data_IF_112517716604
#
_entry.id   IF_112517716604
#
_cell.length_a   1.000
_cell.length_b   1.000
_cell.length_c   1.000
_cell.angle_alpha   90.00
_cell.angle_beta   90.00
_cell.angle_gamma   90.00
#
_symmetry.space_group_name_H-M   'P 1'
#
loop_
_entity.id
_entity.type
_entity.pdbx_description
1 polymer ?
#
# COMPACT_ATOMS: atom_id res chain seq x y z
N UNK A 1 3.44 -53.89 30.87
CA UNK A 1 3.36 -52.38 31.04
C UNK A 1 4.48 -51.60 29.75
N UNK A 2 3.77 -51.36 28.87
CA UNK A 2 4.63 -50.55 27.39
C UNK A 2 4.10 -49.88 27.20
N UNK A 3 3.12 -48.91 27.59
CA UNK A 3 2.89 -47.74 27.32
C UNK A 3 2.64 -46.26 27.63
N UNK A 4 3.55 -46.02 28.62
CA UNK A 4 4.13 -44.92 29.40
C UNK A 4 4.70 -43.74 28.68
N UNK A 5 5.67 -44.48 27.62
CA UNK A 5 7.10 -43.73 27.14
C UNK A 5 6.37 -43.24 25.68
N UNK A 6 5.09 -42.90 25.51
CA UNK A 6 4.37 -42.95 24.26
C UNK A 6 3.58 -41.48 23.83
N UNK A 7 2.76 -40.66 25.19
CA UNK A 7 2.17 -39.76 25.17
C UNK A 7 2.95 -38.39 24.62
N UNK A 8 3.79 -37.75 25.78
CA UNK A 8 5.24 -36.73 25.78
C UNK A 8 5.75 -36.56 24.30
N UNK A 9 6.40 -37.88 23.75
CA UNK A 9 7.25 -38.44 22.77
C UNK A 9 6.11 -38.12 21.33
N UNK A 10 4.91 -38.66 21.04
CA UNK A 10 3.73 -38.44 20.51
C UNK A 10 3.34 -36.84 20.20
N UNK A 11 3.45 -36.21 21.28
CA UNK A 11 2.93 -34.82 21.14
C UNK A 11 4.27 -34.35 20.67
N UNK A 12 5.55 -34.11 21.49
CA UNK A 12 6.41 -33.62 20.38
C UNK A 12 6.59 -34.21 18.52
N UNK A 13 6.53 -35.27 18.88
CA UNK A 13 6.62 -35.46 17.32
C UNK A 13 5.76 -35.06 16.47
N UNK A 14 4.49 -34.72 17.01
CA UNK A 14 3.73 -34.03 16.24
C UNK A 14 3.55 -32.40 16.61
N UNK A 15 4.91 -31.38 17.48
CA UNK A 15 5.36 -30.60 17.77
C UNK A 15 4.68 -29.85 18.52
N UNK A 16 3.93 -30.44 19.32
CA UNK A 16 3.18 -30.27 20.76
C UNK A 16 3.98 -30.07 21.26
N UNK A 17 3.74 -29.49 22.38
CA UNK A 17 4.62 -28.87 23.67
C UNK A 17 3.46 -28.99 25.06
N UNK A 18 4.50 -29.97 25.67
CA UNK A 18 3.56 -30.46 26.71
C UNK A 18 4.08 -29.04 28.12
N UNK A 19 3.17 -28.52 28.67
CA UNK A 19 2.99 -28.05 29.64
C UNK A 19 3.42 -28.50 31.03
N UNK A 20 4.93 -27.67 31.80
CA UNK A 20 5.08 -28.24 32.41
C UNK A 20 4.03 -27.80 33.98
N UNK A 21 3.82 -28.62 35.18
CA UNK A 21 2.73 -28.69 35.94
C UNK A 21 2.72 -26.87 36.83
N UNK A 22 4.06 -26.76 36.89
CA UNK A 22 4.18 -25.50 37.69
C UNK A 22 3.79 -24.37 36.53
N UNK A 23 3.63 -23.93 35.66
CA UNK A 23 3.46 -23.50 34.36
C UNK A 23 1.20 -23.44 34.72
N UNK A 24 1.14 -24.29 34.46
CA UNK A 24 -0.35 -25.23 34.32
C UNK A 24 -1.53 -24.74 35.84
N UNK A 25 -0.95 -24.97 36.96
CA UNK A 25 -1.54 -24.95 38.09
C UNK A 25 -1.67 -23.80 38.98
N UNK A 26 -1.20 -23.09 38.47
CA UNK A 26 -1.26 -21.64 38.58
C UNK A 26 -2.86 -21.37 38.23
N UNK A 27 -2.83 -21.61 36.63
CA UNK A 27 -3.70 -20.52 35.69
C UNK A 27 -4.96 -21.40 36.32
N UNK A 28 -5.04 -22.69 36.25
CA UNK A 28 -6.58 -23.59 36.81
C UNK A 28 -6.68 -23.45 38.00
N UNK A 29 -6.22 -22.69 39.04
CA UNK A 29 -6.87 -22.22 40.00
C UNK A 29 -7.36 -20.82 40.15
N UNK A 30 -6.65 -19.92 39.01
CA UNK A 30 -7.20 -18.83 38.28
C UNK A 30 -8.64 -19.05 38.42
N UNK A 31 -8.75 -19.83 37.02
CA UNK A 31 -9.67 -19.45 36.65
C UNK A 31 -11.06 -20.82 37.57
N UNK A 32 -10.57 -21.43 38.11
CA UNK A 32 -11.50 -22.07 38.65
C UNK A 32 -12.04 -21.07 40.35
N UNK A 33 -11.31 -19.85 40.55
CA UNK A 33 -11.36 -19.10 41.84
C UNK A 33 -11.88 -17.98 41.57
N UNK A 34 -11.39 -17.62 40.10
CA UNK A 34 -12.20 -15.74 39.40
C UNK A 34 -13.51 -15.82 39.08
N UNK A 35 -14.30 -16.88 38.89
CA UNK A 35 -15.64 -17.15 38.74
C UNK A 35 -15.81 -16.92 37.25
N UNK A 36 -14.52 -17.08 36.16
CA UNK A 36 -14.46 -16.97 34.70
C UNK A 36 -15.29 -18.30 33.88
N UNK A 37 -16.40 -18.23 33.10
CA UNK A 37 -16.95 -18.74 32.21
C UNK A 37 -16.34 -18.16 30.98
N UNK A 38 -16.60 -20.04 30.02
CA UNK A 38 -16.22 -19.91 28.75
C UNK A 38 -14.88 -21.08 28.38
N UNK A 39 -14.45 -20.91 27.15
CA UNK A 39 -13.55 -21.75 27.47
C UNK A 39 -12.28 -21.03 27.13
N UNK A 40 -11.17 -21.50 27.58
CA UNK A 40 -9.85 -21.45 27.91
C UNK A 40 -8.45 -22.05 27.44
N UNK A 41 -8.03 -21.58 26.19
CA UNK A 41 -6.76 -22.83 25.89
C UNK A 41 -5.46 -22.17 26.38
N UNK A 42 -4.19 -23.02 26.93
CA UNK A 42 -3.03 -22.51 27.13
C UNK A 42 -2.01 -23.23 27.03
N UNK A 43 -1.36 -23.23 25.87
CA UNK A 43 -0.20 -24.22 25.84
C UNK A 43 1.12 -23.16 24.95
N UNK A 44 2.03 -23.97 25.10
CA UNK A 44 3.30 -23.20 24.17
C UNK A 44 2.74 -23.92 22.62
N UNK A 45 4.14 -24.29 21.78
CA UNK A 45 3.51 -24.85 20.93
C UNK A 45 2.02 -25.63 20.59
N UNK A 46 1.61 -25.58 20.12
CA UNK A 46 0.21 -26.60 19.70
C UNK A 46 0.02 -27.36 18.43
N UNK A 47 1.34 -27.42 17.73
CA UNK A 47 1.70 -28.33 16.51
C UNK A 47 0.96 -28.61 15.39
N UNK A 48 0.42 -29.66 15.33
CA UNK A 48 -0.66 -30.23 14.27
C UNK A 48 -1.63 -29.57 14.27
N UNK A 49 -2.02 -29.06 15.80
CA UNK A 49 -3.59 -29.15 16.12
C UNK A 49 -3.63 -27.07 15.92
N UNK A 50 -2.93 -26.46 15.08
CA UNK A 50 -2.92 -24.90 14.70
C UNK A 50 -2.91 -25.54 12.82
N UNK A 51 -2.84 -26.83 12.46
CA UNK A 51 -2.45 -26.74 10.73
C UNK A 51 -3.81 -26.46 10.69
N UNK A 52 -3.84 -26.26 9.54
CA UNK A 52 -5.45 -25.78 8.59
C UNK A 52 -5.91 -27.15 7.71
N UNK A 53 -7.08 -27.26 7.95
CA UNK A 53 -7.30 -28.46 7.33
C UNK A 53 -7.29 -28.91 6.35
N UNK A 54 -7.33 -27.38 5.66
CA UNK A 54 -8.01 -27.30 3.92
C UNK A 54 -6.91 -26.31 3.61
N UNK A 55 -5.83 -26.99 2.43
CA UNK A 55 -4.73 -26.06 2.02
C UNK A 55 -5.26 -24.29 1.33
N UNK A 56 -6.44 -24.58 0.93
CA UNK A 56 -7.47 -23.17 0.68
C UNK A 56 -7.83 -22.63 1.49
N UNK A 57 -8.05 -23.05 2.86
CA UNK A 57 -8.94 -22.45 3.67
C UNK A 57 -10.69 -23.10 3.47
N UNK A 58 -10.51 -23.58 2.72
CA UNK A 58 -12.03 -23.93 2.00
C UNK A 58 -12.63 -23.00 1.14
N UNK A 59 -12.16 -22.13 0.65
CA UNK A 59 -12.32 -21.44 -0.48
C UNK A 59 -11.96 -22.16 -1.72
N UNK A 60 -12.93 -22.17 -2.58
CA UNK A 60 -12.89 -22.82 -3.91
C UNK A 60 -12.22 -21.64 -4.97
N UNK A 61 -11.27 -21.87 -5.04
CA UNK A 61 -10.17 -21.38 -5.92
C UNK A 61 -10.21 -21.70 -7.34
N UNK A 62 -11.24 -22.66 -7.95
CA UNK A 62 -10.67 -23.50 -9.28
C UNK A 62 -11.11 -22.19 -10.11
N UNK A 63 -11.31 -22.56 -11.41
CA UNK A 63 -10.87 -21.13 -12.66
C UNK A 63 -12.86 -20.96 -12.98
N UNK A 64 -13.30 -22.33 -12.49
CA UNK A 64 -14.47 -22.13 -12.92
C UNK A 64 -15.98 -22.16 -11.82
N UNK A 65 -15.31 -21.70 -10.60
CA UNK A 65 -15.48 -21.65 -9.25
C UNK A 65 -16.44 -20.59 -8.54
N UNK A 66 -16.96 -20.23 -7.58
CA UNK A 66 -17.77 -19.19 -6.93
C UNK A 66 -16.84 -17.74 -7.03
N UNK A 67 -15.46 -17.94 -7.07
CA UNK A 67 -14.76 -16.66 -7.60
C UNK A 67 -14.48 -16.53 -8.79
N UNK A 68 -15.04 -17.13 -9.54
CA UNK A 68 -14.52 -16.68 -11.70
C UNK A 68 -15.13 -15.24 -11.76
N UNK A 69 -16.52 -15.11 -11.29
CA UNK A 69 -17.06 -13.92 -11.67
C UNK A 69 -16.65 -12.22 -10.91
N UNK A 70 -15.91 -12.70 -9.90
CA UNK A 70 -15.10 -11.98 -9.15
C UNK A 70 -14.09 -11.38 -9.95
N UNK A 71 -13.22 -12.37 -10.32
CA UNK A 71 -12.25 -12.26 -11.08
C UNK A 71 -12.41 -11.45 -12.40
N UNK A 72 -13.59 -11.50 -13.13
CA UNK A 72 -14.03 -10.91 -14.10
C UNK A 72 -13.16 -9.44 -14.29
N UNK A 73 -13.78 -8.46 -13.21
CA UNK A 73 -13.73 -7.46 -13.45
C UNK A 73 -12.43 -6.55 -12.18
N UNK A 74 -11.37 -7.89 -11.80
CA UNK A 74 -10.52 -7.43 -11.17
C UNK A 74 -9.51 -6.33 -11.98
N UNK A 75 -8.72 -5.82 -10.67
CA UNK A 75 -7.29 -4.85 -11.34
C UNK A 75 -6.48 -5.57 -11.61
N UNK A 76 -5.14 -4.50 -12.14
CA UNK A 76 -3.72 -5.51 -12.26
C UNK A 76 -3.35 -5.98 -11.32
N UNK A 77 -3.33 -6.09 -10.04
CA UNK A 77 -2.74 -6.46 -9.24
C UNK A 77 -3.30 -7.41 -8.52
N UNK A 78 -4.87 -8.27 -9.29
CA UNK A 78 -5.17 -9.80 -9.21
C UNK A 78 -4.93 -10.33 -10.28
N UNK A 79 -3.87 -11.50 -9.43
CA UNK A 79 -3.28 -12.79 -10.41
C UNK A 79 -4.17 -13.78 -9.57
N UNK A 80 -4.00 -14.65 -9.00
CA UNK A 80 -4.26 -15.97 -8.82
C UNK A 80 -4.91 -15.77 -7.08
N UNK A 81 -5.96 -16.31 -6.53
CA UNK A 81 -6.07 -16.31 -5.54
C UNK A 81 -6.04 -17.41 -5.08
N UNK A 82 -4.88 -17.82 -4.23
CA UNK A 82 -4.53 -19.01 -3.36
C UNK A 82 -5.11 -19.60 -2.16
N UNK A 83 -6.26 -19.47 -1.86
CA UNK A 83 -6.94 -19.64 -0.64
C UNK A 83 -7.28 -18.49 0.27
N UNK A 84 -8.40 -18.68 1.60
CA UNK A 84 -8.80 -17.60 2.27
C UNK A 84 -8.11 -18.39 4.08
N UNK A 85 -6.71 -18.71 4.02
CA UNK A 85 -6.92 -19.62 4.96
C UNK A 85 -7.23 -18.72 6.83
N UNK A 86 -7.29 -19.52 7.67
CA UNK A 86 -7.40 -18.93 9.15
C UNK A 86 -6.99 -17.71 9.41
N UNK A 87 -5.49 -17.79 9.56
CA UNK A 87 -4.40 -17.00 10.44
C UNK A 87 -3.48 -16.24 9.22
N UNK A 88 -3.91 -16.42 7.56
CA UNK A 88 -3.56 -15.98 6.65
C UNK A 88 -4.54 -14.18 6.12
N UNK A 89 -5.49 -14.83 6.10
CA UNK A 89 -6.98 -14.64 5.46
C UNK A 89 -6.77 -14.70 3.87
N UNK A 90 -7.55 -13.72 3.08
CA UNK A 90 -7.67 -13.82 1.85
C UNK A 90 -5.90 -13.55 1.51
N UNK A 91 -5.56 -14.62 0.40
CA UNK A 91 -4.19 -14.39 -0.10
C UNK A 91 -4.59 -14.08 -1.84
N UNK A 92 -3.50 -13.20 -2.28
CA UNK A 92 -4.00 -13.16 -3.90
C UNK A 92 -2.11 -13.40 -4.62
N UNK A 93 -1.68 -14.10 -5.11
CA UNK A 93 -0.51 -14.25 -6.15
C UNK A 93 -0.78 -13.68 -7.19
N UNK A 94 0.62 -12.48 -7.52
CA UNK A 94 0.01 -11.98 -8.78
C UNK A 94 1.76 -11.42 -9.53
N UNK A 95 2.39 -12.33 -10.49
CA UNK A 95 3.01 -12.31 -11.54
C UNK A 95 2.91 -10.45 -12.11
N UNK A 96 4.02 -9.71 -11.56
CA UNK A 96 4.55 -8.46 -12.52
C UNK A 96 5.75 -8.95 -13.43
N UNK A 97 5.65 -8.11 -14.73
CA UNK A 97 6.50 -8.25 -15.59
C UNK A 97 7.06 -6.34 -15.95
N UNK A 98 8.25 -6.15 -15.41
CA UNK A 98 9.04 -4.76 -15.87
C UNK A 98 9.08 -4.65 -17.26
N UNK A 99 8.76 -5.90 -18.19
CA UNK A 99 9.34 -5.18 -19.53
C UNK A 99 7.70 -5.01 -20.43
N UNK A 100 6.37 -5.31 -19.47
CA UNK A 100 5.39 -5.28 -20.19
C UNK A 100 4.49 -3.92 -19.22
N UNK A 101 4.55 -3.50 -17.58
CA UNK A 101 3.79 -2.99 -16.96
C UNK A 101 4.46 -1.47 -17.22
N UNK A 102 4.18 -0.40 -17.71
CA UNK A 102 4.35 0.65 -17.28
C UNK A 102 4.47 1.71 -16.20
N UNK A 103 3.81 1.05 -15.32
CA UNK A 103 4.12 1.23 -13.85
C UNK A 103 5.33 0.69 -13.05
N UNK A 104 6.07 -0.09 -13.64
CA UNK A 104 7.36 -0.62 -13.19
C UNK A 104 8.64 -0.01 -14.33
N UNK A 105 8.32 0.14 -15.86
CA UNK A 105 9.21 0.41 -16.41
C UNK A 105 9.57 2.15 -16.52
N UNK A 106 8.56 2.80 -15.81
CA UNK A 106 8.65 4.33 -15.66
C UNK A 106 8.87 4.51 -14.43
N UNK A 107 9.19 3.35 -13.38
CA UNK A 107 9.77 3.62 -12.02
C UNK A 107 10.80 2.63 -11.78
N UNK A 108 11.92 3.19 -12.15
CA UNK A 108 13.35 2.86 -11.88
C UNK A 108 14.32 3.94 -11.03
N UNK A 109 14.99 3.14 -10.23
CA UNK A 109 15.80 3.56 -9.42
C UNK A 109 17.44 2.96 -9.72
N UNK A 110 17.98 3.63 -10.34
CA UNK A 110 19.52 3.19 -10.37
C UNK A 110 19.32 2.42 -11.53
N UNK A 111 18.22 2.41 -12.79
CA UNK A 111 18.00 1.44 -13.71
C UNK A 111 17.50 0.53 -12.97
N UNK A 112 17.02 -0.41 -11.78
CA UNK A 112 16.11 -1.48 -11.62
C UNK A 112 14.55 -0.96 -10.90
N UNK A 113 13.84 -1.68 -11.62
CA UNK A 113 12.61 -1.89 -12.03
C UNK A 113 11.95 -1.42 -10.16
N UNK A 114 11.50 -1.04 -9.72
CA UNK A 114 10.69 -1.12 -8.46
C UNK A 114 9.39 -0.56 -8.40
N UNK A 115 8.87 -1.73 -7.78
CA UNK A 115 6.91 -1.35 -7.56
C UNK A 115 6.71 -0.21 -6.97
N UNK A 116 6.21 0.52 -7.78
CA UNK A 116 5.92 1.65 -6.85
C UNK A 116 5.16 1.62 -5.34
N UNK A 117 5.33 2.41 -4.75
CA UNK A 117 4.60 2.11 -3.08
C UNK A 117 3.00 2.37 -3.64
N UNK A 118 2.33 3.29 -4.43
CA UNK A 118 1.30 3.71 -4.91
C UNK A 118 0.53 2.64 -5.54
N UNK A 119 1.50 1.72 -6.04
CA UNK A 119 0.63 0.59 -6.92
C UNK A 119 0.57 -0.80 -5.54
N UNK A 120 1.49 -0.61 -4.37
CA UNK A 120 1.27 -1.38 -3.60
C UNK A 120 -0.07 -0.91 -2.88
N UNK A 121 -0.09 0.06 -2.41
CA UNK A 121 -1.26 0.42 -1.92
C UNK A 121 -2.53 0.10 -3.12
N UNK A 122 -2.73 0.25 -4.27
CA UNK A 122 -3.46 -0.53 -4.98
C UNK A 122 -4.11 -1.35 -5.01
N UNK A 123 -2.94 -2.44 -4.87
CA UNK A 123 -3.13 -3.89 -4.72
C UNK A 123 -3.63 -4.20 -3.12
N UNK A 124 -3.48 -3.41 -2.84
CA UNK A 124 -3.75 -4.24 -1.04
C UNK A 124 -5.45 -3.53 -0.92
N UNK A 125 -6.08 -2.69 -1.63
CA UNK A 125 -7.01 -1.69 -1.87
C UNK A 125 -7.97 -2.64 -3.05
N UNK A 126 -7.34 -3.08 -4.18
CA UNK A 126 -8.49 -4.36 -5.10
C UNK A 126 -8.17 -5.58 -4.01
N UNK A 127 -7.26 -6.21 -2.94
CA UNK A 127 -7.14 -7.58 -2.47
C UNK A 127 -8.32 -7.43 -1.78
N UNK A 128 -8.23 -6.29 -0.64
CA UNK A 128 -9.42 -6.24 0.29
C UNK A 128 -11.16 -5.96 -0.26
N UNK A 129 -10.92 -5.43 -1.52
CA UNK A 129 -12.39 -5.19 -2.21
C UNK A 129 -12.76 -7.06 -3.15
N UNK A 130 -12.55 -7.53 -2.94
CA UNK A 130 -11.98 -8.37 -3.80
C UNK A 130 -13.67 -9.61 -3.49
N UNK A 131 -13.52 -9.50 -2.30
CA UNK A 131 -14.73 -10.18 -1.87
C UNK A 131 -15.89 -9.57 -1.54
N UNK A 132 -16.17 -8.09 -1.66
CA UNK A 132 -17.12 -7.36 -1.49
C UNK A 132 -16.69 -6.06 -2.49
N UNK A 133 -17.60 -6.34 -3.92
CA UNK A 133 -17.61 -5.54 -5.36
C UNK A 133 -18.22 -4.93 -5.09
N UNK A 134 -19.56 -4.54 -3.86
CA UNK A 134 -20.45 -3.64 -3.86
C UNK A 134 -19.97 -2.52 -2.98
N UNK A 135 -19.02 -2.53 -1.95
CA UNK A 135 -18.17 -1.53 -0.69
C UNK A 135 -17.02 -0.87 -2.06
N UNK A 136 -17.34 0.33 -1.23
CA UNK A 136 -16.30 1.40 -1.70
C UNK A 136 -15.06 1.53 -1.42
N UNK A 137 -14.18 2.13 -1.81
CA UNK A 137 -12.59 1.93 -0.86
C UNK A 137 -12.74 3.59 -0.30
N UNK A 138 -13.43 3.23 1.16
CA UNK A 138 -13.25 4.70 1.95
C UNK A 138 -12.13 5.26 2.26
N UNK A 139 -11.10 4.48 2.18
CA UNK A 139 -9.42 4.98 2.65
C UNK A 139 -8.47 3.65 2.42
N UNK A 140 -6.91 3.72 2.86
CA UNK A 140 -6.20 2.79 3.33
C UNK A 140 -5.21 3.97 4.40
N UNK A 141 -5.32 3.08 5.58
CA UNK A 141 -4.77 3.91 7.08
C UNK A 141 -3.67 2.92 7.40
N UNK A 142 -2.87 3.25 8.42
CA UNK A 142 -1.43 2.83 8.43
C UNK A 142 -0.36 2.25 8.02
N UNK A 143 0.13 2.95 6.66
CA UNK A 143 0.46 2.39 5.46
C UNK A 143 2.03 2.46 5.82
N UNK A 144 2.94 1.36 5.36
CA UNK A 144 4.27 0.95 5.87
C UNK A 144 5.04 0.42 4.68
N UNK A 145 5.64 1.45 3.96
CA UNK A 145 6.97 1.09 3.32
C UNK A 145 8.07 0.78 3.49
N UNK A 146 8.30 -0.90 4.24
CA UNK A 146 9.00 -1.39 5.07
C UNK A 146 10.37 -1.74 4.05
N UNK A 147 10.06 -2.19 2.62
CA UNK A 147 11.28 -2.55 2.22
C UNK A 147 10.95 -2.52 0.44
N UNK A 148 11.35 -2.38 -0.45
CA UNK A 148 11.89 -2.21 -1.74
C UNK A 148 10.97 -3.53 -2.54
N UNK A 149 10.25 -3.05 -2.99
CA UNK A 149 10.16 -4.99 -4.13
C UNK A 149 11.01 -4.59 -5.19
N UNK A 150 11.82 -4.76 -5.34
CA UNK A 150 12.84 -5.01 -6.27
C UNK A 150 12.56 -5.80 -7.69
N UNK A 151 12.16 -6.08 -9.17
CA UNK A 151 12.81 -6.76 -10.09
C UNK A 151 14.03 -6.98 -10.13
N UNK A 152 14.37 -8.00 -10.02
CA UNK A 152 16.17 -8.34 -10.43
C UNK A 152 16.13 -8.89 -11.70
N UNK A 153 17.50 -7.94 -11.82
CA UNK A 153 17.75 -8.11 -13.73
C UNK A 153 16.54 -8.06 -14.46
N UNK A 154 15.73 -7.24 -14.04
CA UNK A 154 14.20 -7.08 -14.86
C UNK A 154 13.89 -8.34 -15.61
N UNK A 155 13.97 -9.20 -14.00
CA UNK A 155 12.81 -10.28 -14.80
C UNK A 155 11.17 -10.09 -13.86
N UNK A 156 10.28 -11.36 -14.62
CA UNK A 156 9.12 -11.27 -13.93
C UNK A 156 9.50 -11.71 -12.21
N UNK A 157 8.47 -11.45 -11.83
CA UNK A 157 8.67 -11.57 -10.04
C UNK A 157 7.11 -11.84 -9.88
N UNK A 158 6.90 -12.62 -8.97
CA UNK A 158 5.65 -12.77 -8.07
C UNK A 158 5.82 -11.99 -7.01
N UNK A 159 4.34 -10.97 -6.32
CA UNK A 159 4.53 -10.53 -5.25
C UNK A 159 2.77 -11.67 -4.79
N UNK A 160 2.61 -11.42 -3.48
CA UNK A 160 1.81 -12.33 -2.52
C UNK A 160 1.18 -10.81 -1.84
N UNK A 161 0.07 -10.64 -1.73
CA UNK A 161 -0.97 -9.84 -1.02
C UNK A 161 -2.02 -10.99 0.13
N UNK A 162 -1.82 -10.89 1.35
CA UNK A 162 -2.18 -10.99 2.32
C UNK A 162 -3.64 -9.60 2.58
N UNK A 163 -4.89 -10.36 2.78
CA UNK A 163 -5.64 -9.63 3.61
C UNK A 163 -6.77 -10.56 4.90
N UNK A 164 -6.81 -9.91 5.97
CA UNK A 164 -7.31 -10.22 7.39
C UNK A 164 -9.09 -9.38 7.35
N UNK A 165 -9.71 -9.47 7.51
CA UNK A 165 -11.24 -9.25 7.18
C UNK A 165 -11.32 -8.87 8.99
N UNK A 166 -12.17 -7.63 9.09
CA UNK A 166 -12.60 -7.59 10.11
C UNK A 166 -13.68 -6.65 10.26
N UNK A 167 -14.93 -6.58 11.34
CA UNK A 167 -15.81 -5.31 11.58
C UNK A 167 -15.55 -4.15 12.20
N UNK A 168 -15.35 -3.35 11.67
CA UNK A 168 -15.16 -2.04 12.33
C UNK A 168 -16.60 -0.85 12.45
N UNK A 169 -17.29 -1.18 13.14
CA UNK A 169 -18.64 -0.22 13.33
C UNK A 169 -19.68 -0.94 12.45
N UNK A 170 -19.90 -0.19 10.66
CA UNK A 170 -20.21 -0.82 9.82
C UNK A 170 -19.40 -0.83 8.91
N UNK A 171 -18.46 -0.54 8.95
CA UNK A 171 -17.30 -0.65 7.84
C UNK A 171 -16.71 -2.29 7.91
N UNK A 172 -16.21 -2.75 6.48
CA UNK A 172 -15.25 -3.98 6.74
C UNK A 172 -13.81 -2.95 7.14
N UNK A 173 -13.06 -3.71 7.34
CA UNK A 173 -11.11 -3.07 7.54
C UNK A 173 -10.75 -4.96 7.22
N UNK A 174 -9.77 -4.29 6.45
CA UNK A 174 -8.73 -5.31 5.98
C UNK A 174 -7.14 -4.77 6.41
N UNK A 175 -6.71 -5.68 7.30
CA UNK A 175 -4.99 -5.70 7.31
C UNK A 175 -4.69 -6.54 6.93
N UNK A 176 -4.06 -5.41 5.39
CA UNK A 176 -2.88 -6.25 4.53
C UNK A 176 -1.70 -6.43 4.74
N UNK A 177 -1.07 -6.84 3.90
CA UNK A 177 0.64 -7.25 3.94
C UNK A 177 1.04 -7.42 2.37
N UNK A 178 2.13 -6.85 1.69
CA UNK A 178 2.75 -7.09 0.05
C UNK A 178 3.72 -8.16 0.88
N UNK A 179 3.92 -9.21 0.55
CA UNK A 179 5.22 -9.96 0.90
C UNK A 179 5.87 -10.73 -0.79
N UNK A 180 7.29 -10.78 -0.61
CA UNK A 180 7.84 -11.56 -1.96
C UNK A 180 9.19 -12.07 -1.13
N UNK A 181 8.43 -13.62 -2.32
CA UNK A 181 9.57 -14.78 -1.70
C UNK A 181 10.66 -15.03 -2.86
N UNK A 182 12.31 -15.29 -2.15
CA UNK A 182 12.96 -15.21 -2.88
C UNK A 182 13.80 -16.67 -2.43
N UNK A 183 13.97 -17.36 -3.47
CA UNK A 183 14.85 -18.80 -3.14
C UNK A 183 16.36 -18.20 -3.21
N UNK A 184 17.30 -17.91 -2.31
CA UNK A 184 18.56 -17.80 -2.04
C UNK A 184 19.42 -18.94 -3.16
N UNK A 185 20.68 -18.93 -3.62
CA UNK A 185 21.58 -20.12 -3.61
C UNK A 185 21.72 -20.65 -2.27
N UNK A 186 21.49 -22.14 -2.47
CA UNK A 186 21.98 -23.15 -0.97
C UNK A 186 20.87 -22.98 -0.13
N UNK A 187 19.80 -22.16 -0.26
CA UNK A 187 18.54 -22.47 0.86
C UNK A 187 17.76 -22.99 0.05
N UNK A 188 17.14 -24.38 0.93
CA UNK A 188 16.10 -24.88 0.71
C UNK A 188 14.57 -24.50 0.40
N UNK A 189 14.01 -23.17 1.37
CA UNK A 189 13.39 -22.91 1.50
C UNK A 189 13.44 -21.36 0.97
N UNK A 190 12.28 -20.23 0.29
CA UNK A 190 12.49 -19.00 -0.05
C UNK A 190 12.61 -18.42 1.44
N UNK A 191 13.24 -17.21 1.22
CA UNK A 191 13.11 -15.95 2.02
C UNK A 191 12.23 -15.11 1.57
N UNK A 192 11.12 -14.90 2.81
CA UNK A 192 9.95 -14.22 2.35
C UNK A 192 10.20 -12.73 3.44
N UNK A 193 10.02 -11.62 2.53
CA UNK A 193 9.95 -10.14 2.89
C UNK A 193 8.83 -9.57 2.86
N UNK A 194 8.80 -9.10 4.18
CA UNK A 194 7.03 -8.15 4.17
C UNK A 194 7.96 -6.62 3.54
N UNK A 195 7.20 -5.97 2.30
CA UNK A 195 7.31 -5.07 1.72
C UNK A 195 6.39 -4.06 2.32
N UNK A 196 5.35 -4.44 2.00
CA UNK A 196 4.18 -3.21 2.30
C UNK A 196 3.20 -3.88 2.99
N UNK A 197 2.76 -2.74 4.42
CA UNK A 197 1.72 -3.19 4.92
C UNK A 197 0.26 -1.58 4.98
N UNK A 198 -0.82 -2.37 5.40
CA UNK A 198 -1.63 -1.24 5.16
C UNK A 198 -3.11 -1.77 6.20
N UNK A 199 -3.65 -0.81 6.20
CA UNK A 199 -5.11 -1.07 6.80
C UNK A 199 -6.46 -0.69 5.48
N UNK A 200 -6.95 -1.64 4.55
CA UNK A 200 -8.00 -1.21 3.75
C UNK A 200 -9.27 -0.74 4.55
N UNK A 201 -9.79 0.24 4.43
CA UNK A 201 -11.18 0.58 4.67
C UNK A 201 -12.29 0.69 3.69
N UNK A 202 -13.29 -0.12 4.06
CA UNK A 202 -14.77 -0.30 3.03
C UNK A 202 -15.85 -0.18 3.45
N UNK A 203 -15.93 1.37 2.95
CA UNK A 203 -17.74 2.00 2.94
C UNK A 203 -18.61 0.90 2.28
N UNK A 204 -19.85 1.34 3.22
CA UNK A 204 -21.62 0.78 2.49
C UNK A 204 -21.60 1.07 1.66
N UNK A 205 -21.21 2.68 1.48
CA UNK A 205 -21.19 4.25 0.58
C UNK A 205 -20.54 4.64 0.45
N UNK A 206 -20.20 5.36 -0.57
CA UNK A 206 -19.33 5.88 -1.52
C UNK A 206 -19.63 7.58 -0.53
N UNK A 207 -18.46 8.49 -0.11
CA UNK A 207 -18.67 10.16 0.61
C UNK A 207 -19.36 10.87 -0.54
N UNK A 208 -20.23 11.60 -0.05
CA UNK A 208 -20.86 12.58 -0.92
C UNK A 208 -19.86 13.90 -1.15
N UNK A 209 -18.94 13.79 -1.53
CA UNK A 209 -17.59 14.83 -1.99
C UNK A 209 -17.41 15.53 -0.86
N UNK A 210 -16.49 16.25 -0.65
CA UNK A 210 -15.40 17.24 0.29
C UNK A 210 -15.35 18.48 -0.61
N UNK A 211 -16.10 19.29 -0.13
CA UNK A 211 -15.40 20.93 -1.17
C UNK A 211 -13.96 21.65 0.08
N UNK A 212 -13.05 21.92 -0.84
CA UNK A 212 -12.12 22.87 0.10
C UNK A 212 -12.93 24.52 0.42
N UNK A 213 -12.10 24.30 1.39
CA UNK A 213 -12.68 26.07 2.05
C UNK A 213 -11.25 26.59 1.59
N UNK A 214 -12.25 28.08 0.86
CA UNK A 214 -11.43 28.70 -0.32
C UNK A 214 -11.37 28.44 -1.49
N UNK A 215 -10.57 29.33 -2.66
CA UNK A 215 -10.52 29.11 -3.80
C UNK A 215 -9.43 28.07 -4.13
N UNK A 216 -8.86 27.56 -5.09
CA UNK A 216 -8.10 26.51 -5.47
C UNK A 216 -6.86 27.34 -5.37
N UNK A 217 -5.21 27.45 -4.72
CA UNK A 217 -4.07 28.07 -5.13
C UNK A 217 -4.22 28.66 -6.73
N UNK A 218 -3.92 29.98 -7.01
CA UNK A 218 -4.01 30.20 -8.21
C UNK A 218 -2.63 30.53 -8.49
N UNK A 219 -2.47 29.75 -9.38
CA UNK A 219 -1.40 29.34 -10.46
C UNK A 219 -0.30 30.75 -10.99
N UNK A 220 1.16 30.16 -9.96
CA UNK A 220 1.84 31.41 -10.32
C UNK A 220 2.63 31.39 -11.23
N UNK A 221 3.11 33.04 -11.70
CA UNK A 221 4.43 33.12 -13.01
C UNK A 221 5.48 31.92 -12.18
N UNK A 222 6.01 32.31 -11.45
CA UNK A 222 6.94 31.36 -10.62
C UNK A 222 6.59 29.88 -11.11
N UNK A 223 7.11 28.89 -11.76
CA UNK A 223 6.57 27.91 -11.21
C UNK A 223 7.80 26.60 -12.15
N UNK A 224 7.55 25.67 -11.37
CA UNK A 224 8.66 24.44 -11.93
C UNK A 224 7.70 23.65 -12.57
N UNK A 225 8.90 23.85 -14.32
CA UNK A 225 8.03 22.78 -15.05
C UNK A 225 8.22 21.50 -15.39
N UNK A 226 7.55 20.74 -15.46
CA UNK A 226 7.57 18.93 -15.66
C UNK A 226 9.22 18.96 -16.15
N UNK A 227 9.97 19.30 -17.03
CA UNK A 227 11.20 19.43 -17.71
C UNK A 227 12.78 19.57 -16.57
N UNK A 228 12.26 20.82 -15.95
CA UNK A 228 12.87 20.59 -14.84
C UNK A 228 12.77 19.62 -13.53
N UNK A 229 11.71 19.23 -12.82
CA UNK A 229 11.42 18.08 -12.26
C UNK A 229 11.82 16.93 -12.62
N UNK A 230 11.75 16.51 -13.48
CA UNK A 230 12.45 15.29 -14.31
C UNK A 230 13.46 15.28 -14.84
N UNK A 231 14.10 16.11 -14.45
CA UNK A 231 15.55 16.27 -14.69
C UNK A 231 15.92 15.26 -13.15
N UNK A 232 15.46 15.67 -12.29
CA UNK A 232 15.81 14.96 -11.00
C UNK A 232 15.73 13.81 -10.48
N UNK A 233 14.13 13.74 -10.91
CA UNK A 233 13.20 12.74 -10.51
C UNK A 233 13.64 11.52 -11.29
N UNK A 234 13.71 10.41 -11.06
CA UNK A 234 13.50 9.08 -11.76
C UNK A 234 12.58 8.78 -12.52
N UNK A 235 11.52 9.05 -12.50
CA UNK A 235 10.41 8.83 -13.01
C UNK A 235 10.10 8.86 -14.81
N UNK A 236 9.85 7.65 -15.22
CA UNK A 236 9.35 7.56 -16.84
C UNK A 236 8.10 8.24 -16.94
N UNK A 237 7.66 8.64 -18.18
CA UNK A 237 6.79 8.67 -18.62
C UNK A 237 5.17 8.42 -18.26
N UNK A 238 5.27 7.05 -17.74
CA UNK A 238 3.78 7.11 -17.07
C UNK A 238 3.83 7.17 -15.49
N UNK A 239 5.01 8.04 -15.27
CA UNK A 239 5.02 8.23 -13.56
C UNK A 239 5.23 10.18 -13.77
N UNK A 240 5.32 10.84 -15.09
CA UNK A 240 5.84 11.82 -14.73
C UNK A 240 4.39 12.97 -14.55
N UNK A 241 3.64 12.58 -13.61
CA UNK A 241 1.99 13.54 -13.00
C UNK A 241 2.40 14.40 -12.85
N UNK A 242 3.48 15.05 -12.56
CA UNK A 242 3.70 16.64 -12.40
C UNK A 242 4.06 17.35 -13.36
N UNK A 243 2.75 18.49 -13.78
CA UNK A 243 2.75 19.16 -15.25
C UNK A 243 3.47 20.28 -15.03
N UNK A 244 3.01 20.77 -13.82
CA UNK A 244 4.51 21.80 -13.04
C UNK A 244 3.98 21.84 -11.57
N UNK A 245 4.62 23.07 -11.08
CA UNK A 245 4.59 22.80 -9.30
C UNK A 245 4.99 24.67 -8.92
N UNK A 246 4.26 25.24 -7.61
CA UNK A 246 4.92 26.39 -7.39
C UNK A 246 4.17 26.49 -5.94
N UNK A 247 4.79 27.63 -5.01
CA UNK A 247 4.62 28.09 -3.84
C UNK A 247 2.95 28.76 -3.85
N UNK A 248 2.08 28.76 -3.31
CA UNK A 248 1.10 29.29 -2.84
C UNK A 248 1.11 29.34 -1.17
N UNK A 249 1.39 30.66 -0.69
CA UNK A 249 1.53 30.92 0.42
C UNK A 249 2.65 29.41 1.90
N UNK A 250 1.79 29.17 2.21
CA UNK A 250 3.05 27.82 3.16
C UNK A 250 2.73 26.52 2.42
N UNK A 251 1.42 26.21 1.45
CA UNK A 251 1.40 25.19 0.65
C UNK A 251 2.06 25.16 -0.64
N UNK A 252 2.10 23.92 -1.10
CA UNK A 252 3.01 23.88 -2.72
C UNK A 252 2.14 23.16 -3.20
N UNK A 253 2.04 23.39 -4.83
CA UNK A 253 1.18 22.84 -5.35
C UNK A 253 1.64 22.01 -6.28
N UNK A 254 1.48 20.93 -6.78
CA UNK A 254 1.84 20.14 -7.92
C UNK A 254 0.19 20.10 -8.98
N UNK A 255 0.24 20.75 -10.40
CA UNK A 255 -0.63 20.41 -10.78
C UNK A 255 -0.20 19.10 -11.93
N UNK A 256 -1.69 18.33 -11.91
CA UNK A 256 -1.26 16.73 -12.65
C UNK A 256 -1.39 16.77 -14.48
N UNK A 257 -0.80 16.18 -14.33
CA UNK A 257 0.24 15.81 -15.94
C UNK A 257 -1.45 15.34 -16.67
N UNK A 258 -1.81 16.49 -17.61
CA UNK A 258 -3.00 15.26 -18.92
C UNK A 258 -3.15 14.69 -19.47
N UNK A 259 -1.69 14.60 -19.98
CA UNK A 259 -1.50 13.14 -20.94
C UNK A 259 -0.38 12.49 -20.48
N UNK A 260 -0.34 11.39 -19.85
CA UNK A 260 0.54 10.24 -19.62
C UNK A 260 -0.22 8.97 -20.44
N UNK A 261 0.82 8.64 -20.80
CA UNK A 261 0.80 7.39 -21.14
C UNK A 261 -0.12 6.35 -20.44
N UNK A 262 -0.63 5.07 -20.76
CA UNK A 262 -1.60 3.73 -19.73
C UNK A 262 -0.55 4.18 -18.76
N UNK A 263 -0.79 3.36 -17.38
CA UNK A 263 -0.20 3.22 -16.44
C UNK A 263 0.32 2.06 -16.16
N UNK A 264 -0.58 0.98 -17.03
CA UNK A 264 -1.11 -0.72 -16.99
C UNK A 264 -1.02 -1.28 -18.19
N UNK A 265 -0.96 -2.36 -18.30
CA UNK A 265 -1.46 -3.00 -19.58
C UNK A 265 -1.61 -4.31 -18.87
N UNK A 266 -3.01 -4.77 -19.93
CA UNK A 266 -4.36 -3.72 -20.09
C UNK A 266 -4.36 -2.64 -19.47
N UNK A 267 -5.07 -1.61 -20.42
CA UNK A 267 -4.88 -0.18 -20.15
C UNK A 267 -6.44 0.38 -18.92
N UNK A 268 -7.31 -0.79 -19.56
CA UNK A 268 -8.81 -0.43 -19.01
C UNK A 268 -9.46 -1.38 -17.76
N UNK A 269 -8.15 -2.13 -17.49
CA UNK A 269 -8.27 -2.83 -16.32
C UNK A 269 -8.37 -1.31 -15.15
N UNK A 270 -9.75 -1.98 -14.54
CA UNK A 270 -9.87 -0.89 -13.05
C UNK A 270 -8.99 -0.61 -11.96
N UNK A 271 -8.69 0.76 -11.50
CA UNK A 271 -7.79 1.03 -10.34
C UNK A 271 -9.21 1.56 -9.46
N UNK A 272 -8.66 1.11 -8.36
CA UNK A 272 -9.41 1.56 -7.03
C UNK A 272 -9.09 2.56 -6.29
N UNK A 273 -8.02 3.30 -6.15
CA UNK A 273 -7.66 4.27 -5.20
C UNK A 273 -6.53 5.33 -6.11
N UNK A 274 -7.04 4.94 -7.43
CA UNK A 274 -5.99 6.08 -8.64
C UNK A 274 -4.46 6.22 -8.47
N UNK A 275 -3.77 5.46 -8.30
CA UNK A 275 -2.19 5.43 -7.92
C UNK A 275 -1.55 6.70 -8.06
N UNK A 276 -1.82 7.40 -9.88
CA UNK A 276 -1.27 8.60 -9.91
C UNK A 276 -1.89 9.68 -9.53
N UNK A 277 -3.04 10.07 -8.71
CA UNK A 277 -3.03 10.36 -8.05
C UNK A 277 -2.90 10.73 -6.28
N UNK A 278 -2.22 9.47 -6.25
CA UNK A 278 -1.25 9.67 -4.83
C UNK A 278 0.01 9.80 -4.89
N UNK A 279 0.41 9.55 -6.36
CA UNK A 279 1.78 9.67 -6.81
C UNK A 279 2.03 11.26 -7.11
N UNK A 280 0.78 11.86 -7.27
CA UNK A 280 0.89 13.63 -7.12
C UNK A 280 0.86 14.40 -6.68
N UNK A 281 0.18 13.54 -5.10
CA UNK A 281 1.07 14.09 -3.91
C UNK A 281 2.59 13.65 -3.06
N UNK A 282 2.67 12.14 -3.27
CA UNK A 282 4.26 12.18 -3.19
C UNK A 282 5.04 13.12 -3.40
N UNK A 283 4.93 12.95 -4.38
CA UNK A 283 6.17 13.79 -5.88
C UNK A 283 5.90 14.97 -5.30
N UNK A 284 4.73 15.89 -5.19
CA UNK A 284 4.67 17.56 -4.50
C UNK A 284 5.24 17.49 -3.34
N UNK A 285 4.68 16.63 -2.41
CA UNK A 285 5.66 16.59 -0.99
C UNK A 285 7.46 16.47 -1.00
N UNK A 286 7.37 15.55 -1.80
CA UNK A 286 8.59 15.31 -2.12
C UNK A 286 9.95 17.32 -2.63
N UNK A 287 9.15 17.60 -3.63
CA UNK A 287 9.33 18.81 -3.98
C UNK A 287 10.27 19.91 -2.79
N UNK A 288 8.71 19.87 -1.40
CA UNK A 288 9.38 20.59 -0.97
C UNK A 288 10.46 20.27 0.42
N UNK A 289 11.12 18.78 0.46
CA UNK A 289 11.78 18.18 0.95
C UNK A 289 13.25 18.71 -0.03
N UNK A 290 12.98 18.34 -1.27
CA UNK A 290 14.20 18.92 -2.67
C UNK A 290 14.57 20.18 -2.35
N UNK A 291 13.72 21.00 -2.48
CA UNK A 291 13.87 22.62 -2.27
C UNK A 291 14.58 22.84 -0.87
N UNK A 292 14.14 22.39 0.15
CA UNK A 292 14.72 22.95 1.46
C UNK A 292 16.04 22.22 1.37
N UNK A 293 16.39 20.80 1.30
CA UNK A 293 17.51 20.07 1.76
C UNK A 293 18.25 19.51 1.20
N UNK A 294 18.05 19.77 -0.48
CA UNK A 294 18.44 18.85 -1.61
C UNK A 294 18.58 17.57 -1.84
N UNK A 295 17.89 16.78 -0.88
CA UNK A 295 17.50 15.20 -1.25
C UNK A 295 16.42 14.95 -1.91
N UNK A 296 16.20 14.17 -2.23
CA UNK A 296 15.32 13.12 -2.83
C UNK A 296 14.64 12.43 -1.76
N UNK A 297 13.13 12.34 -1.60
CA UNK A 297 12.80 11.71 -0.52
C UNK A 297 11.84 10.74 -1.27
N UNK A 298 12.22 8.98 -0.74
CA UNK A 298 11.47 7.70 -1.10
C UNK A 298 10.01 8.09 0.10
N UNK A 299 8.81 7.49 -0.27
CA UNK A 299 7.81 7.08 0.27
C UNK A 299 8.13 5.67 1.43
N UNK A 300 8.11 6.90 2.98
CA UNK A 300 8.15 5.45 3.97
C UNK A 300 7.18 5.31 4.55
N UNK A 301 6.03 6.56 4.72
CA UNK A 301 4.46 5.63 4.90
C UNK A 301 3.83 6.57 5.29
N UNK A 302 2.24 6.43 5.49
CA UNK A 302 1.58 7.24 5.85
C UNK A 302 0.31 7.10 6.72
N UNK A 303 -0.31 7.88 7.80
CA UNK A 303 -0.68 7.52 8.67
C UNK A 303 -2.39 7.70 7.83
N UNK A 304 -2.92 8.27 6.96
CA UNK A 304 -4.04 7.72 6.22
C UNK A 304 -4.47 8.94 4.81
N UNK A 305 -5.20 8.19 4.02
CA UNK A 305 -5.76 8.13 3.12
C UNK A 305 -6.95 8.15 2.53
N UNK A 306 -7.63 8.82 2.60
CA UNK A 306 -9.21 8.89 2.60
C UNK A 306 -9.29 9.34 0.95
N UNK A 307 -10.23 7.99 -0.16
CA UNK A 307 -11.23 8.97 -1.16
C UNK A 307 -12.75 9.43 -0.48
N UNK A 308 -12.56 10.27 -1.19
CA UNK A 308 -14.13 11.41 -0.71
C UNK A 308 -14.78 11.90 -1.69
N UNK A 309 -14.53 11.43 -2.67
CA UNK A 309 -15.17 11.77 -4.08
C UNK A 309 -15.14 10.41 -4.80
N UNK A 310 -15.97 9.84 -5.71
CA UNK A 310 -16.11 8.88 -7.30
C UNK A 310 -14.93 9.66 -7.82
N UNK A 311 -13.46 8.54 -7.91
CA UNK A 311 -12.59 9.21 -8.78
C UNK A 311 -12.95 9.01 -10.56
N UNK A 312 -13.52 8.00 -10.80
CA UNK A 312 -13.53 7.90 -11.75
C UNK A 312 -14.21 9.34 -13.20
N UNK A 313 -14.95 9.79 -12.29
CA UNK A 313 -15.69 11.41 -12.88
C UNK A 313 -14.72 12.61 -12.69
N UNK A 314 -12.99 12.31 -11.96
CA UNK A 314 -12.26 13.49 -11.71
C UNK A 314 -11.79 13.91 -12.91
N UNK A 315 -11.41 15.66 -13.23
CA UNK A 315 -11.10 15.76 -14.52
C UNK A 315 -9.71 16.10 -15.15
N UNK A 316 -9.08 14.97 -14.41
CA UNK A 316 -7.88 14.49 -14.83
C UNK A 316 -6.70 15.78 -14.92
N UNK A 317 -6.02 16.90 -16.27
CA UNK A 317 -5.19 17.83 -16.18
C UNK A 317 -5.21 18.85 -15.36
N UNK A 318 -6.74 19.04 -14.73
CA UNK A 318 -7.73 20.26 -13.25
C UNK A 318 -7.19 19.75 -12.25
N UNK A 319 -6.36 18.94 -11.82
CA UNK A 319 -6.18 18.44 -10.81
C UNK A 319 -5.14 18.97 -10.13
N UNK A 320 -5.20 19.11 -8.94
CA UNK A 320 -3.92 19.71 -8.38
C UNK A 320 -3.84 19.29 -7.14
N UNK A 321 -2.61 18.59 -6.43
CA UNK A 321 -2.18 18.46 -5.22
C UNK A 321 -1.76 19.90 -4.97
N UNK A 322 -2.30 20.15 -3.19
CA UNK A 322 -1.94 20.46 -2.83
C UNK A 322 -1.24 19.77 -1.19
N UNK A 323 -0.10 20.38 -1.08
CA UNK A 323 0.56 20.15 -0.06
C UNK A 323 0.98 20.77 0.66
N UNK A 324 0.96 20.65 2.57
CA UNK A 324 1.73 21.18 3.13
C UNK A 324 2.26 20.74 4.11
N UNK A 325 3.28 20.83 4.76
CA UNK A 325 4.17 20.54 6.06
C UNK A 325 3.09 20.16 7.28
N UNK A 326 2.91 19.07 7.70
CA UNK A 326 2.34 18.68 8.92
C UNK A 326 3.43 18.65 10.21
N UNK A 327 2.89 18.04 11.68
CA UNK A 327 3.49 17.66 12.77
C UNK A 327 4.95 17.04 12.24
N UNK A 328 5.10 17.39 13.21
CA UNK A 328 7.05 15.88 12.81
C UNK A 328 7.63 15.79 11.56
N UNK A 329 7.52 17.04 10.84
CA UNK A 329 8.07 16.17 9.45
C UNK A 329 7.33 15.80 8.29
N UNK A 330 5.97 15.63 8.82
CA UNK A 330 4.93 14.65 8.12
C UNK A 330 4.69 15.69 6.98
N UNK A 331 3.73 15.53 5.52
CA UNK A 331 3.00 15.93 4.71
C UNK A 331 1.86 15.61 4.63
N UNK A 332 0.95 16.72 4.49
CA UNK A 332 -0.53 16.87 4.51
C UNK A 332 -0.81 17.38 2.87
N UNK A 333 -1.54 16.10 2.27
CA UNK A 333 -1.85 16.95 0.74
C UNK A 333 -3.59 16.54 0.63
N UNK A 334 -4.22 17.34 -0.02
CA UNK A 334 -5.25 17.34 -0.87
C UNK A 334 -5.44 17.09 -2.22
N UNK A 335 -5.62 16.27 -3.20
CA UNK A 335 -6.48 16.68 -4.48
C UNK A 335 -7.29 17.09 -4.93
N UNK A 336 -7.39 18.18 -5.03
CA UNK A 336 -8.93 18.78 -6.03
C UNK A 336 -8.75 19.65 -7.47
N UNK A 337 -9.76 19.65 -7.77
CA UNK A 337 -9.80 20.29 -9.46
C UNK A 337 -10.07 21.97 -9.01
N UNK A 338 -10.45 22.70 -9.71
CA UNK A 338 -10.21 23.93 -10.59
C UNK A 338 -11.77 24.59 -9.58
N UNK A 339 -12.86 23.56 -8.91
CA UNK A 339 -13.68 24.22 -8.44
C UNK A 339 -14.20 24.10 -6.83
N UNK A 340 -12.66 23.54 -6.77
CA UNK A 340 -12.44 23.29 -5.41
C UNK A 340 -13.31 21.69 -4.51
N UNK A 341 -13.19 20.99 -5.45
CA UNK A 341 -13.87 19.27 -4.87
C UNK A 341 -12.59 18.73 -4.69
N UNK A 342 -12.87 18.29 -3.37
CA UNK A 342 -12.03 17.50 -3.00
C UNK A 342 -12.18 15.86 -3.63
N UNK A 343 -11.18 15.32 -3.92
CA UNK A 343 -10.93 14.19 -4.68
C UNK A 343 -10.43 12.77 -3.43
N UNK A 344 -9.14 13.17 -2.98
CA UNK A 344 -8.64 12.59 -1.66
C UNK A 344 -7.64 13.29 -0.84
N UNK A 345 -7.45 12.81 0.62
CA UNK A 345 -7.08 13.58 1.54
C UNK A 345 -5.99 12.51 1.98
N UNK A 346 -4.51 12.99 2.07
CA UNK A 346 -3.39 12.46 2.61
C UNK A 346 -2.96 13.15 3.86
N UNK A 347 -2.98 12.56 4.59
CA UNK A 347 -2.46 12.88 6.08
C UNK A 347 -1.35 11.87 6.67
N UNK A 348 -0.02 13.00 7.07
CA UNK A 348 1.22 12.26 7.79
C UNK A 348 1.85 11.42 6.72
N UNK A 349 2.13 11.72 5.59
CA UNK A 349 2.79 11.47 4.58
C UNK A 349 4.35 11.37 5.18
N UNK A 350 5.24 10.44 5.69
CA UNK A 350 6.35 10.82 5.73
C UNK A 350 7.05 9.85 4.58
N UNK A 351 8.70 10.69 4.10
CA UNK A 351 9.75 10.67 3.41
C UNK A 351 10.74 9.66 4.30
N UNK A 352 11.68 9.12 3.44
CA UNK A 352 12.91 8.83 3.78
C UNK A 352 13.98 8.81 2.63
N UNK A 353 14.51 9.87 3.47
CA UNK A 353 15.81 10.98 2.62
C UNK A 353 16.85 9.86 1.62
N UNK A 354 17.37 9.99 0.42
CA UNK A 354 18.35 9.32 -0.33
C UNK A 354 19.34 9.61 0.46
N UNK A 355 20.60 9.09 0.57
CA UNK A 355 21.75 9.24 1.10
C UNK A 355 22.27 10.47 0.05
N UNK A 356 22.41 10.59 -1.10
CA UNK A 356 23.11 11.60 -2.26
C UNK A 356 22.31 12.68 -2.06
N UNK A 357 23.24 13.80 -2.38
CA UNK A 357 22.13 14.98 -2.37
C UNK A 357 22.35 15.35 -4.00
N UNK A 358 21.52 16.05 -4.45
CA UNK A 358 21.28 16.37 -6.28
C UNK A 358 21.59 17.91 -5.93
N UNK A 359 22.47 17.82 -7.29
CA UNK A 359 23.20 18.94 -7.71
C UNK A 359 22.64 20.28 -7.91
N UNK A 360 23.18 21.28 -7.20
CA UNK A 360 22.72 22.77 -7.27
C UNK A 360 22.22 23.40 -8.17
N UNK A 361 22.83 23.35 -9.81
CA UNK A 361 22.49 23.47 -10.79
C UNK A 361 21.38 23.11 -11.35
N UNK A 362 21.05 21.44 -10.57
CA UNK A 362 19.87 20.99 -11.58
C UNK A 362 18.63 21.66 -10.22
N UNK A 363 19.09 21.78 -9.44
CA UNK A 363 17.87 22.30 -8.58
C UNK A 363 17.36 24.10 -8.45
N UNK A 364 18.32 24.57 -8.73
CA UNK A 364 17.54 26.25 -9.50
C UNK A 364 16.55 26.69 -9.63
N UNK A 365 15.73 25.77 -11.13
CA UNK A 365 14.73 26.05 -11.85
C UNK A 365 13.75 25.89 -10.12
N UNK A 366 13.54 24.82 -9.49
CA UNK A 366 12.60 24.23 -8.48
C UNK A 366 12.73 25.55 -7.22
N UNK A 367 14.04 25.47 -6.80
CA UNK A 367 14.26 26.25 -5.75
C UNK A 367 13.80 27.61 -6.10
N UNK A 368 13.84 28.51 -7.57
CA UNK A 368 13.55 29.65 -7.89
C UNK A 368 11.77 28.85 -8.00
N UNK A 369 10.82 28.48 -8.03
CA UNK A 369 9.75 28.02 -7.97
C UNK A 369 8.96 28.23 -6.57
N UNK A 370 9.85 27.58 -5.36
CA UNK A 370 9.36 26.91 -4.65
C UNK A 370 10.29 27.93 -3.10
N UNK A 371 11.09 28.60 -3.42
CA UNK A 371 11.64 30.17 -2.60
C UNK A 371 11.42 31.09 -2.67
N UNK A 372 10.49 31.30 -3.81
CA UNK A 372 10.30 32.99 -3.96
C UNK A 372 9.94 33.87 -3.18
N UNK A 373 10.75 33.89 -2.70
CA UNK A 373 10.36 35.55 -1.65
C UNK A 373 9.56 36.67 -2.00
N UNK A 374 8.67 36.89 -1.31
CA UNK A 374 7.85 37.94 -1.32
C UNK A 374 8.39 39.18 -1.48
#
# INVERSE_FOLDING_TARGET
>A
MAARGSIPAIMKQAGIDMLAPEAGIPVVRRELTGGTRGEVVIGQRLGIMVGEFDPEGGLDVGREGPMAPLLEGRGIMIGEVKGMGLYGGLTVETELDPSKQPFLFDHQIDGTPVLPGVMGVEGMAETARLLFPDLFIGGVEDVRFLAPFKFYRNQPRALTISARFGIDGGDVVADCALTGARLLHGQAEPEITTHFTGRVRLLAKAPAGKKKQGAPAAESASKAGASSIYRVYFHGPAYQVIDSAWKAGEEVVGRFAGSLPPNHVPADLPLLVAPRFVELCFQTASLVGLAGEARLGLPYGFEKLEIVSALENAPGAALLAVVRRGPEGAYDAEVVDDKGKVYMLLRGYRTMDLPDTVEEEELLPIRKALHSEK
#
